data_IF_181479996703
#
_entry.id   IF_181479996703
#
_cell.length_a   1.000
_cell.length_b   1.000
_cell.length_c   1.000
_cell.angle_alpha   90.00
_cell.angle_beta   90.00
_cell.angle_gamma   90.00
#
_symmetry.space_group_name_H-M   'P 1'
#
loop_
_entity.id
_entity.type
_entity.pdbx_description
1 polymer ?
#
# COMPACT_ATOMS: atom_id res chain seq x y z
N UNK A 1 109.86 61.80 74.96
CA UNK A 1 109.40 62.25 73.68
C UNK A 1 110.09 61.23 72.52
N UNK A 2 111.60 60.74 72.26
CA UNK A 2 111.52 59.68 71.56
C UNK A 2 111.70 58.67 71.90
N UNK A 3 111.70 57.62 73.36
CA UNK A 3 111.98 56.67 73.93
C UNK A 3 110.54 56.70 73.91
N UNK A 4 109.33 57.33 74.52
CA UNK A 4 107.94 56.98 74.20
C UNK A 4 107.44 56.70 72.91
N UNK A 5 107.69 57.53 72.08
CA UNK A 5 107.28 57.45 70.53
C UNK A 5 107.82 55.49 70.05
N UNK A 6 109.10 55.53 70.42
CA UNK A 6 109.28 53.81 69.94
C UNK A 6 108.47 52.62 70.79
N UNK A 7 108.58 52.76 72.06
CA UNK A 7 107.32 52.32 72.85
C UNK A 7 105.88 51.78 72.00
N UNK A 8 105.60 53.18 72.09
CA UNK A 8 104.10 53.25 71.06
C UNK A 8 104.71 52.72 69.66
N UNK A 9 105.24 52.53 68.56
CA UNK A 9 105.63 52.04 67.83
C UNK A 9 105.71 50.54 67.71
N UNK A 10 106.39 50.27 69.12
CA UNK A 10 106.35 48.81 69.07
C UNK A 10 105.20 48.07 69.65
N UNK A 11 104.31 48.78 70.40
CA UNK A 11 102.65 48.62 70.89
C UNK A 11 101.84 48.54 69.78
N UNK A 12 102.13 49.56 68.53
CA UNK A 12 101.27 49.27 67.64
C UNK A 12 101.59 48.51 66.59
N UNK A 13 103.06 47.68 66.41
CA UNK A 13 103.28 47.13 65.43
C UNK A 13 103.40 46.08 66.15
N UNK A 14 103.05 45.79 67.54
CA UNK A 14 102.68 44.12 68.30
C UNK A 14 101.31 44.25 67.89
N UNK A 15 100.14 44.94 67.66
CA UNK A 15 98.84 45.11 67.73
C UNK A 15 98.33 44.73 66.24
N UNK A 16 99.21 45.31 65.05
CA UNK A 16 98.95 45.30 64.00
C UNK A 16 99.38 43.82 63.80
N UNK A 17 100.40 42.86 64.35
CA UNK A 17 100.58 41.54 63.81
C UNK A 17 99.45 40.83 64.82
N UNK A 18 98.96 41.16 65.60
CA UNK A 18 98.05 40.75 66.14
C UNK A 18 96.26 40.69 65.75
N UNK A 19 96.17 41.97 64.98
CA UNK A 19 94.76 42.26 63.90
C UNK A 19 95.15 41.37 62.86
N UNK A 20 96.70 41.50 61.96
CA UNK A 20 96.87 40.01 61.03
C UNK A 20 96.51 39.04 61.28
N UNK A 21 96.70 38.35 62.66
CA UNK A 21 96.39 37.34 62.57
C UNK A 21 95.29 36.64 62.78
N UNK A 22 94.35 37.79 63.80
CA UNK A 22 92.88 37.63 63.51
C UNK A 22 91.94 37.32 62.06
N UNK A 23 92.78 38.40 61.05
CA UNK A 23 92.33 38.65 60.05
C UNK A 23 92.67 37.36 59.26
N UNK A 24 93.66 36.92 59.84
CA UNK A 24 94.06 35.55 58.78
C UNK A 24 93.27 34.32 59.41
N UNK A 25 92.85 34.32 60.70
CA UNK A 25 92.20 33.44 61.23
C UNK A 25 90.85 33.62 61.12
N UNK A 26 90.37 35.02 61.34
CA UNK A 26 88.63 35.15 60.51
C UNK A 26 88.56 35.17 58.54
N UNK A 27 89.44 35.33 58.28
CA UNK A 27 89.59 34.23 56.31
C UNK A 27 89.57 33.05 56.50
N UNK A 28 90.35 31.94 57.50
CA UNK A 28 90.17 30.86 57.22
C UNK A 28 88.89 30.06 58.22
N UNK A 29 88.45 30.82 58.88
CA UNK A 29 87.19 30.55 59.23
C UNK A 29 85.84 30.35 58.22
N UNK A 30 86.61 31.83 57.33
CA UNK A 30 85.53 32.29 56.22
C UNK A 30 85.32 31.29 55.22
N UNK A 31 86.48 30.51 55.03
CA UNK A 31 86.64 29.56 53.99
C UNK A 31 86.58 28.37 54.63
N UNK A 32 86.35 27.93 55.57
CA UNK A 32 86.15 26.58 56.66
C UNK A 32 84.43 26.91 56.18
N UNK A 33 83.92 27.74 56.52
CA UNK A 33 82.43 28.13 56.47
C UNK A 33 81.58 27.62 54.92
N UNK A 34 82.50 28.51 54.15
CA UNK A 34 82.54 28.64 52.66
C UNK A 34 82.11 27.26 52.17
N UNK A 35 82.90 26.16 52.53
CA UNK A 35 83.29 25.34 51.71
C UNK A 35 82.02 24.13 52.64
N UNK A 36 81.63 24.79 53.95
CA UNK A 36 80.80 23.43 54.43
C UNK A 36 79.42 23.71 53.61
N UNK A 37 78.96 25.03 53.63
CA UNK A 37 78.21 25.38 52.72
C UNK A 37 78.42 24.93 51.17
N UNK A 38 79.63 24.58 50.36
CA UNK A 38 79.29 23.80 49.12
C UNK A 38 78.61 22.69 49.03
N UNK A 39 79.70 22.17 50.45
CA UNK A 39 79.19 20.52 50.40
C UNK A 39 77.68 20.12 50.87
N UNK A 40 77.32 21.07 52.06
CA UNK A 40 75.77 21.18 52.09
C UNK A 40 74.67 21.14 50.79
N UNK A 41 74.99 22.05 49.75
CA UNK A 41 74.53 22.78 48.49
C UNK A 41 74.78 21.71 47.43
N UNK A 42 75.82 21.06 47.27
CA UNK A 42 76.38 19.71 46.64
C UNK A 42 75.35 18.57 46.59
N UNK A 43 75.11 18.05 48.15
CA UNK A 43 74.37 17.07 48.30
C UNK A 43 73.01 17.45 48.61
N UNK A 44 72.80 18.41 48.79
CA UNK A 44 71.08 18.96 48.48
C UNK A 44 70.73 19.03 46.64
N UNK A 45 71.29 19.51 45.84
CA UNK A 45 71.24 19.19 44.75
C UNK A 45 71.09 18.25 44.40
N UNK A 46 72.59 17.42 44.58
CA UNK A 46 72.29 15.38 44.40
C UNK A 46 71.04 14.86 44.80
N UNK A 47 70.66 15.33 45.82
CA UNK A 47 68.90 14.81 46.59
C UNK A 47 68.06 15.70 45.66
N UNK A 48 67.89 16.77 44.89
CA UNK A 48 66.70 17.18 44.44
C UNK A 48 66.77 16.69 42.82
N UNK A 49 68.05 16.49 42.29
CA UNK A 49 68.16 15.78 41.16
C UNK A 49 67.85 14.00 41.00
N UNK A 50 67.92 13.50 42.33
CA UNK A 50 67.59 11.95 43.02
C UNK A 50 66.33 11.86 42.36
N UNK A 51 65.55 12.89 43.38
CA UNK A 51 63.92 13.23 43.54
C UNK A 51 62.98 12.85 41.96
N UNK A 52 63.71 14.34 41.59
CA UNK A 52 63.51 14.22 39.62
C UNK A 52 63.19 13.29 39.03
N UNK A 53 64.76 12.74 38.97
CA UNK A 53 64.72 11.49 38.34
C UNK A 53 63.72 10.35 38.78
N UNK A 54 63.74 10.02 40.14
CA UNK A 54 62.56 8.92 40.59
C UNK A 54 61.25 9.53 40.04
N UNK A 55 60.65 10.90 40.14
CA UNK A 55 59.29 10.91 39.76
C UNK A 55 59.44 11.18 37.94
N UNK A 56 60.33 11.65 37.71
CA UNK A 56 60.05 11.52 36.00
C UNK A 56 60.34 9.96 35.94
N UNK A 57 60.58 8.73 36.24
CA UNK A 57 60.75 7.10 36.19
C UNK A 57 59.66 6.66 36.41
N UNK A 58 58.51 7.41 37.39
CA UNK A 58 57.28 7.12 37.97
C UNK A 58 56.33 7.64 37.00
N UNK A 59 56.77 8.86 36.38
CA UNK A 59 55.57 9.57 35.53
C UNK A 59 55.61 8.87 34.13
N UNK A 60 56.58 8.42 33.72
CA UNK A 60 56.85 7.42 32.23
C UNK A 60 56.63 6.09 32.68
N UNK A 61 56.70 5.44 33.59
CA UNK A 61 55.94 4.01 34.16
C UNK A 61 54.39 4.60 33.95
N UNK A 62 53.97 5.49 34.78
CA UNK A 62 52.22 5.86 34.63
C UNK A 62 51.72 6.20 32.85
N UNK A 63 52.70 7.11 32.47
CA UNK A 63 52.13 7.37 30.96
C UNK A 63 52.61 5.97 30.34
N UNK A 64 53.15 5.30 30.10
CA UNK A 64 52.94 3.51 29.71
C UNK A 64 52.12 2.52 30.26
N UNK A 65 51.26 2.88 31.23
CA UNK A 65 50.24 2.10 32.15
C UNK A 65 49.44 3.00 31.41
N UNK A 66 49.03 4.04 31.10
CA UNK A 66 47.67 4.97 30.75
C UNK A 66 47.48 4.32 29.02
N UNK A 67 48.40 5.05 28.54
CA UNK A 67 48.69 4.47 27.11
C UNK A 67 48.31 2.54 26.81
N UNK A 68 48.10 1.64 26.99
CA UNK A 68 47.99 0.71 27.93
C UNK A 68 46.33 0.57 27.79
N UNK A 69 46.34 1.44 29.09
CA UNK A 69 44.36 0.95 29.33
C UNK A 69 44.03 2.10 27.94
N UNK A 70 44.48 2.78 27.33
CA UNK A 70 43.51 3.35 26.35
C UNK A 70 43.48 2.68 25.53
N UNK A 71 45.21 1.71 24.77
CA UNK A 71 44.71 0.97 23.38
C UNK A 71 43.88 -0.60 23.70
N UNK A 72 43.74 -0.60 25.27
CA UNK A 72 43.04 -1.60 25.69
C UNK A 72 41.93 -1.75 25.14
N UNK A 73 41.20 -0.18 26.06
CA UNK A 73 39.92 -0.01 25.92
C UNK A 73 39.55 0.34 24.32
N UNK A 74 40.53 0.72 23.39
CA UNK A 74 40.05 1.45 21.77
C UNK A 74 39.65 -0.34 21.66
N UNK A 75 40.51 -1.18 21.59
CA UNK A 75 39.93 -2.73 21.07
C UNK A 75 39.21 -2.83 21.42
N UNK A 76 38.39 -2.87 22.90
CA UNK A 76 37.28 -3.42 23.32
C UNK A 76 36.54 -2.81 22.52
N UNK A 77 36.17 -1.49 22.59
CA UNK A 77 35.24 -0.70 21.70
C UNK A 77 34.95 -0.82 20.24
N UNK A 78 36.57 -1.22 19.35
CA UNK A 78 36.50 -2.08 18.05
C UNK A 78 35.64 -3.24 17.98
N UNK A 79 35.69 -4.17 19.48
CA UNK A 79 35.25 -5.39 19.18
C UNK A 79 33.77 -5.04 19.34
N UNK A 80 33.00 -4.45 20.26
CA UNK A 80 31.73 -4.10 20.38
C UNK A 80 31.13 -3.46 19.35
N UNK A 81 31.96 -2.29 18.38
CA UNK A 81 31.23 -2.19 16.98
C UNK A 81 31.35 -3.15 16.05
N UNK A 82 32.19 -3.98 15.88
CA UNK A 82 31.85 -5.45 15.40
C UNK A 82 31.12 -6.19 15.44
N UNK A 83 30.22 -6.21 16.64
CA UNK A 83 29.52 -7.27 16.89
C UNK A 83 27.65 -6.40 16.99
N UNK A 84 28.08 -4.64 17.13
CA UNK A 84 27.00 -4.24 16.40
C UNK A 84 26.56 -4.19 15.08
N UNK A 85 27.54 -4.18 14.75
CA UNK A 85 26.86 -3.95 13.14
C UNK A 85 26.09 -5.70 12.69
N UNK A 86 27.16 -6.93 13.35
CA UNK A 86 26.79 -8.16 13.08
C UNK A 86 25.35 -8.39 13.50
N UNK A 87 25.03 -7.90 15.05
CA UNK A 87 23.56 -7.87 14.76
C UNK A 87 22.41 -7.31 14.62
N UNK A 88 23.10 -5.86 13.68
CA UNK A 88 21.89 -5.40 13.22
C UNK A 88 21.74 -6.00 11.44
N UNK A 89 22.94 -6.67 10.96
CA UNK A 89 22.90 -7.67 9.63
C UNK A 89 22.28 -8.63 10.26
N UNK A 90 22.12 -9.37 11.51
CA UNK A 90 21.40 -10.41 11.85
C UNK A 90 19.71 -9.96 12.03
N UNK A 91 19.39 -8.78 11.91
CA UNK A 91 18.32 -8.08 12.78
C UNK A 91 17.79 -7.79 11.41
N UNK A 92 18.38 -7.17 10.47
CA UNK A 92 17.50 -7.23 8.77
C UNK A 92 17.34 -8.53 8.32
N UNK A 93 18.27 -8.96 8.46
CA UNK A 93 18.10 -10.76 7.79
C UNK A 93 17.17 -11.58 8.43
N UNK A 94 16.84 -11.33 9.81
CA UNK A 94 15.67 -11.44 10.14
C UNK A 94 14.22 -10.88 10.15
N UNK A 95 13.62 -9.69 10.06
CA UNK A 95 13.07 -9.17 9.45
C UNK A 95 12.47 -9.18 8.15
N UNK A 96 13.50 -9.47 7.11
CA UNK A 96 13.37 -9.67 5.55
C UNK A 96 12.89 -11.58 5.96
N UNK A 97 13.18 -12.39 6.53
CA UNK A 97 12.69 -13.57 6.93
C UNK A 97 11.02 -13.58 7.22
N UNK A 98 11.16 -12.54 8.27
CA UNK A 98 9.46 -12.57 8.74
C UNK A 98 8.75 -12.09 7.83
N UNK A 99 8.68 -10.81 7.31
CA UNK A 99 8.31 -10.53 5.61
C UNK A 99 7.85 -11.08 4.69
N UNK A 100 9.17 -12.27 4.09
CA UNK A 100 8.74 -13.43 3.48
C UNK A 100 7.43 -14.22 4.21
N UNK A 101 8.05 -14.65 5.68
CA UNK A 101 6.64 -15.72 6.01
C UNK A 101 5.64 -15.09 6.05
N UNK A 102 5.26 -13.51 6.33
CA UNK A 102 3.95 -13.07 6.49
C UNK A 102 3.54 -13.59 5.26
N UNK A 103 4.05 -13.28 4.07
CA UNK A 103 3.73 -13.14 3.10
C UNK A 103 3.25 -14.44 2.06
N UNK A 104 3.54 -15.45 2.66
CA UNK A 104 3.75 -17.22 2.60
C UNK A 104 2.67 -17.80 3.30
N UNK A 105 2.94 -17.22 4.59
CA UNK A 105 1.56 -17.28 5.41
C UNK A 105 0.10 -16.65 5.04
N UNK A 106 0.23 -15.49 4.38
CA UNK A 106 -1.01 -15.08 4.05
C UNK A 106 -1.33 -15.81 2.66
N UNK A 107 -1.10 -16.18 1.59
CA UNK A 107 -0.67 -17.13 0.44
C UNK A 107 -1.57 -18.33 0.61
N UNK A 108 -0.56 -19.08 1.88
CA UNK A 108 -1.16 -20.57 2.39
C UNK A 108 -2.46 -20.46 2.99
N UNK A 109 -2.30 -19.48 3.62
CA UNK A 109 -4.01 -19.21 4.71
C UNK A 109 -5.17 -18.50 3.76
N UNK A 110 -5.16 -18.15 2.27
CA UNK A 110 -6.02 -17.70 1.23
C UNK A 110 -6.87 -18.35 0.93
N UNK A 111 -8.39 -18.47 1.58
CA UNK A 111 -9.44 -19.00 1.52
C UNK A 111 -10.72 -18.06 1.12
N UNK A 112 -11.62 -18.72 0.63
CA UNK A 112 -12.66 -18.04 0.28
C UNK A 112 -13.45 -16.67 1.43
N UNK A 113 -13.06 -16.80 2.05
CA UNK A 113 -13.56 -16.11 2.90
C UNK A 113 -12.88 -14.71 3.52
N UNK A 114 -11.44 -14.74 3.28
CA UNK A 114 -10.30 -13.56 2.87
C UNK A 114 -9.86 -13.13 1.24
N UNK A 115 -10.72 -13.61 0.35
CA UNK A 115 -10.35 -13.96 -1.33
C UNK A 115 -11.59 -13.88 -1.99
N UNK A 116 -11.69 -12.93 -3.05
CA UNK A 116 -12.77 -13.20 -4.05
C UNK A 116 -12.91 -14.43 -4.98
N UNK A 117 -11.91 -15.21 -4.30
CA UNK A 117 -11.80 -17.04 -4.87
C UNK A 117 -13.55 -17.69 -4.27
N UNK A 118 -13.48 -18.32 -5.61
CA UNK A 118 -14.79 -18.96 -4.76
C UNK A 118 -14.23 -19.76 -4.27
N UNK A 119 -15.13 -20.86 -3.74
CA UNK A 119 -14.84 -22.12 -2.70
C UNK A 119 -14.99 -22.85 -3.39
N UNK A 120 -15.16 -23.11 -4.95
CA UNK A 120 -14.92 -23.93 -5.73
C UNK A 120 -13.61 -24.38 -6.76
N UNK A 121 -12.58 -23.16 -6.36
CA UNK A 121 -11.40 -23.40 -6.85
C UNK A 121 -10.08 -23.51 -5.90
N UNK A 122 -10.49 -23.50 -4.40
CA UNK A 122 -9.81 -23.54 -3.61
C UNK A 122 -8.75 -24.68 -3.15
N UNK A 123 -7.69 -25.16 -3.03
CA UNK A 123 -6.92 -26.49 -3.17
C UNK A 123 -7.32 -27.42 -1.86
N UNK A 124 -8.19 -26.56 -0.84
CA UNK A 124 -8.40 -27.02 0.46
C UNK A 124 -9.85 -26.71 0.66
N UNK A 125 -11.00 -28.11 0.11
CA UNK A 125 -12.45 -27.26 0.51
C UNK A 125 -12.16 -27.71 1.78
N UNK A 126 -12.86 -26.66 2.23
CA UNK A 126 -13.20 -27.65 3.77
C UNK A 126 -14.71 -27.40 3.19
N UNK A 127 -15.11 -28.82 3.64
CA UNK A 127 -16.43 -29.26 3.91
C UNK A 127 -17.59 -27.89 4.70
N UNK A 128 -17.98 -26.93 3.99
CA UNK A 128 -18.85 -26.15 4.67
C UNK A 128 -19.89 -26.75 5.84
N UNK A 129 -19.77 -26.70 7.18
CA UNK A 129 -20.93 -27.17 7.80
C UNK A 129 -22.31 -26.90 7.76
N UNK A 130 -22.98 -27.84 7.17
CA UNK A 130 -24.36 -26.92 6.77
C UNK A 130 -25.15 -27.75 7.86
N UNK A 131 -25.20 -26.11 8.94
CA UNK A 131 -26.16 -26.70 10.18
C UNK A 131 -27.88 -26.63 10.12
N UNK A 132 -27.75 -26.65 8.45
CA UNK A 132 -29.93 -26.98 8.41
C UNK A 132 -29.74 -28.69 8.84
N UNK A 133 -30.74 -29.03 9.59
CA UNK A 133 -31.31 -30.53 9.69
C UNK A 133 -31.48 -30.81 7.54
N UNK A 134 -30.98 -31.93 7.46
CA UNK A 134 -31.56 -32.52 6.15
C UNK A 134 -33.15 -32.80 6.28
N UNK A 135 -34.18 -32.03 5.99
CA UNK A 135 -35.60 -32.15 6.14
C UNK A 135 -35.86 -33.85 5.22
N UNK A 136 -35.41 -34.67 4.51
CA UNK A 136 -35.12 -35.63 4.31
C UNK A 136 -36.91 -36.15 3.15
N UNK A 137 -37.32 -34.65 2.59
CA UNK A 137 -37.98 -34.19 1.44
C UNK A 137 -37.30 -33.86 0.17
N UNK A 138 -38.03 -34.92 -0.63
CA UNK A 138 -37.30 -34.66 -2.42
C UNK A 138 -37.64 -33.01 -2.61
N UNK A 139 -36.78 -32.61 -3.30
CA UNK A 139 -36.65 -31.54 -4.43
C UNK A 139 -38.02 -31.61 -5.01
N UNK A 140 -39.08 -30.40 -4.61
CA UNK A 140 -40.32 -30.51 -5.10
C UNK A 140 -41.10 -30.45 -5.06
N UNK A 141 -42.14 -30.40 -5.59
CA UNK A 141 -43.59 -30.89 -5.00
C UNK A 141 -43.74 -32.23 -4.19
N UNK A 142 -44.31 -31.90 -3.07
CA UNK A 142 -44.50 -32.85 -2.26
C UNK A 142 -46.19 -33.94 -1.67
N UNK A 143 -45.70 -34.90 -1.99
CA UNK A 143 -47.10 -35.70 -1.81
C UNK A 143 -48.23 -35.32 -1.12
N UNK A 144 -49.61 -34.98 -1.79
CA UNK A 144 -50.44 -33.89 -1.20
C UNK A 144 -50.46 -32.90 -1.28
N UNK A 145 -50.22 -32.25 -2.00
CA UNK A 145 -50.30 -30.84 -2.71
C UNK A 145 -50.71 -30.55 -3.75
N UNK A 146 -51.72 -30.22 -4.04
CA UNK A 146 -52.28 -29.56 -5.17
C UNK A 146 -51.24 -29.19 -6.03
N UNK A 147 -51.38 -29.67 -7.49
CA UNK A 147 -50.46 -28.74 -8.50
C UNK A 147 -51.11 -27.71 -9.32
N UNK A 148 -50.31 -26.89 -8.70
CA UNK A 148 -50.09 -25.37 -9.72
C UNK A 148 -50.09 -26.04 -11.38
N UNK A 149 -50.85 -25.84 -12.22
CA UNK A 149 -50.62 -25.71 -13.85
C UNK A 149 -49.93 -24.21 -14.33
N UNK A 150 -49.29 -24.36 -15.09
CA UNK A 150 -48.51 -23.32 -15.56
C UNK A 150 -50.26 -22.23 -16.54
N UNK A 151 -49.98 -20.63 -15.80
CA UNK A 151 -51.01 -19.97 -16.31
C UNK A 151 -50.90 -19.92 -17.96
N UNK A 152 -52.28 -19.59 -18.60
CA UNK A 152 -51.95 -19.61 -19.55
C UNK A 152 -51.96 -17.88 -20.12
N UNK A 153 -51.65 -17.80 -21.53
CA UNK A 153 -51.76 -16.78 -22.10
C UNK A 153 -52.57 -16.09 -22.20
N UNK A 154 -52.61 -14.83 -22.35
CA UNK A 154 -53.94 -13.70 -23.26
C UNK A 154 -53.77 -14.18 -25.29
N UNK A 155 -54.29 -14.85 -25.94
CA UNK A 155 -53.86 -15.05 -27.59
C UNK A 155 -53.86 -13.25 -28.17
N UNK A 156 -52.75 -13.49 -28.72
CA UNK A 156 -52.66 -12.01 -29.32
C UNK A 156 -53.62 -11.57 -30.21
N UNK A 157 -53.95 -12.80 -31.08
CA UNK A 157 -55.16 -13.33 -32.12
C UNK A 157 -56.06 -14.11 -31.99
N UNK A 158 -57.13 -14.35 -33.01
CA UNK A 158 -57.83 -15.34 -32.83
C UNK A 158 -57.44 -16.54 -32.63
N UNK A 159 -57.96 -17.59 -32.01
CA UNK A 159 -57.70 -19.01 -31.85
C UNK A 159 -57.42 -19.84 -33.35
N UNK A 160 -56.30 -20.35 -32.96
CA UNK A 160 -56.79 -20.84 -34.86
C UNK A 160 -56.93 -22.72 -34.41
N UNK A 161 -58.32 -22.61 -34.96
CA UNK A 161 -59.19 -24.13 -35.41
C UNK A 161 -58.48 -24.99 -35.97
N UNK A 162 -58.21 -25.99 -35.53
CA UNK A 162 -57.63 -26.91 -35.93
C UNK A 162 -59.22 -28.02 -36.44
N UNK A 163 -58.82 -28.27 -37.83
CA UNK A 163 -59.85 -28.95 -38.57
C UNK A 163 -60.09 -30.49 -37.74
N UNK A 164 -61.26 -31.25 -37.75
CA UNK A 164 -61.42 -32.77 -37.49
C UNK A 164 -60.14 -33.58 -38.60
N UNK A 165 -59.73 -34.37 -37.56
CA UNK A 165 -59.10 -35.56 -38.38
C UNK A 165 -59.97 -36.57 -39.45
N UNK A 166 -59.09 -36.75 -40.33
CA UNK A 166 -60.34 -37.32 -41.71
C UNK A 166 -60.76 -38.81 -41.01
N UNK A 167 -59.88 -39.21 -40.15
CA UNK A 167 -60.91 -40.88 -39.93
C UNK A 167 -62.03 -40.59 -39.15
N UNK A 168 -62.03 -39.25 -38.60
CA UNK A 168 -63.27 -38.88 -37.82
C UNK A 168 -64.41 -38.36 -38.86
N UNK A 169 -64.14 -37.93 -40.20
CA UNK A 169 -65.24 -37.79 -40.77
C UNK A 169 -65.57 -38.98 -41.88
N UNK A 170 -64.60 -40.09 -42.18
CA UNK A 170 -64.72 -41.20 -42.88
C UNK A 170 -65.40 -42.28 -41.56
N UNK A 171 -65.68 -42.27 -40.45
CA UNK A 171 -65.81 -43.33 -39.55
C UNK A 171 -67.08 -42.46 -38.94
N UNK A 172 -68.49 -42.80 -39.15
CA UNK A 172 -69.66 -41.92 -38.13
C UNK A 172 -69.70 -42.41 -36.76
N UNK A 173 -69.26 -43.14 -36.35
CA UNK A 173 -69.56 -43.33 -35.14
C UNK A 173 -68.80 -42.65 -34.06
N UNK A 174 -67.76 -42.00 -34.54
CA UNK A 174 -67.27 -40.69 -34.11
C UNK A 174 -68.21 -39.85 -33.89
N UNK A 175 -68.25 -39.29 -32.17
CA UNK A 175 -69.10 -38.02 -32.09
C UNK A 175 -68.40 -37.31 -31.75
N UNK A 176 -68.21 -35.48 -31.91
CA UNK A 176 -67.57 -34.56 -31.21
C UNK A 176 -68.77 -34.61 -30.11
N UNK A 177 -67.94 -34.52 -28.66
CA UNK A 177 -67.78 -34.31 -27.58
C UNK A 177 -67.97 -32.41 -27.09
N UNK A 178 -68.15 -31.82 -25.93
CA UNK A 178 -68.24 -30.87 -25.61
C UNK A 178 -67.39 -30.15 -25.20
N UNK A 179 -65.61 -30.88 -25.04
CA UNK A 179 -64.53 -31.31 -24.14
C UNK A 179 -64.08 -30.71 -25.57
N UNK A 180 -63.08 -29.51 -25.69
CA UNK A 180 -61.95 -28.20 -26.17
C UNK A 180 -60.64 -28.87 -25.46
N UNK A 181 -59.73 -29.11 -26.18
CA UNK A 181 -58.60 -29.30 -25.61
C UNK A 181 -57.80 -28.13 -26.45
N UNK A 182 -57.33 -27.16 -25.47
CA UNK A 182 -56.80 -26.07 -25.91
C UNK A 182 -54.96 -26.37 -25.35
N UNK A 183 -54.12 -26.00 -26.09
CA UNK A 183 -53.08 -26.06 -25.89
C UNK A 183 -52.06 -24.88 -26.76
N UNK A 184 -51.34 -23.92 -26.34
CA UNK A 184 -50.66 -22.82 -26.34
C UNK A 184 -49.25 -23.02 -26.94
N UNK A 185 -48.61 -22.26 -27.99
CA UNK A 185 -47.48 -22.47 -28.44
C UNK A 185 -47.05 -20.68 -28.23
N UNK A 186 -46.15 -20.01 -27.45
CA UNK A 186 -45.74 -18.94 -27.16
C UNK A 186 -44.44 -18.65 -27.52
N UNK A 187 -44.40 -17.55 -28.49
CA UNK A 187 -43.22 -17.41 -29.34
C UNK A 187 -42.80 -15.92 -28.85
N UNK A 188 -41.51 -15.37 -29.08
CA UNK A 188 -40.89 -14.09 -28.91
C UNK A 188 -40.69 -13.93 -30.46
N UNK A 189 -41.15 -13.01 -31.07
CA UNK A 189 -39.87 -12.28 -32.50
C UNK A 189 -39.49 -11.24 -32.24
N UNK A 190 -38.18 -11.11 -32.43
CA UNK A 190 -37.50 -9.90 -32.37
C UNK A 190 -37.20 -9.45 -34.01
N UNK A 191 -37.37 -8.41 -34.33
CA UNK A 191 -37.26 -7.36 -35.46
C UNK A 191 -35.95 -6.15 -35.36
N UNK A 192 -35.20 -6.28 -36.38
CA UNK A 192 -34.51 -4.86 -36.44
C UNK A 192 -34.52 -3.94 -37.12
N UNK A 193 -35.50 -2.97 -36.72
CA UNK A 193 -36.08 -1.95 -37.81
C UNK A 193 -34.96 -0.82 -37.73
N UNK A 194 -34.54 -0.38 -39.31
CA UNK A 194 -33.81 0.84 -39.56
C UNK A 194 -34.06 1.81 -40.71
N UNK A 195 -34.25 3.19 -40.59
CA UNK A 195 -34.82 3.53 -41.25
C UNK A 195 -33.36 4.48 -41.48
N UNK A 196 -32.87 4.91 -42.73
CA UNK A 196 -32.07 5.40 -43.18
C UNK A 196 -32.27 7.11 -44.08
N UNK A 197 -32.19 7.96 -43.59
CA UNK A 197 -32.56 9.65 -43.87
C UNK A 197 -31.74 10.10 -45.14
N UNK A 198 -31.92 10.53 -46.43
CA UNK A 198 -31.30 11.28 -47.37
C UNK A 198 -31.68 12.44 -47.33
N UNK A 199 -30.75 13.60 -47.06
CA UNK A 199 -31.29 14.93 -47.87
C UNK A 199 -30.31 15.34 -48.45
N UNK A 200 -30.08 15.97 -49.45
CA UNK A 200 -29.66 16.34 -50.66
C UNK A 200 -29.41 18.05 -50.31
N UNK A 201 -27.98 18.51 -50.14
CA UNK A 201 -27.72 19.71 -50.09
C UNK A 201 -27.76 20.86 -51.09
N UNK A 202 -28.04 21.90 -51.22
CA UNK A 202 -28.84 22.65 -52.23
C UNK A 202 -27.32 23.70 -52.01
N UNK A 203 -26.52 24.17 -53.24
CA UNK A 203 -25.65 25.57 -52.41
C UNK A 203 -26.45 26.94 -53.55
N UNK A 204 -26.60 27.77 -53.02
CA UNK A 204 -26.99 29.10 -53.70
C UNK A 204 -25.58 29.58 -53.75
N UNK A 205 -25.22 29.93 -55.32
CA UNK A 205 -23.97 30.42 -55.71
C UNK A 205 -24.47 32.15 -55.39
N UNK A 206 -25.26 32.14 -55.49
CA UNK A 206 -25.11 34.27 -55.10
C UNK A 206 -24.91 34.32 -53.54
N UNK A 207 -25.44 33.70 -53.04
CA UNK A 207 -25.24 33.91 -51.37
C UNK A 207 -24.36 33.04 -50.66
N UNK A 208 -24.25 31.90 -51.19
CA UNK A 208 -22.77 30.88 -50.49
C UNK A 208 -23.25 29.61 -49.64
N UNK A 209 -24.40 30.12 -49.30
CA UNK A 209 -25.57 29.47 -48.31
C UNK A 209 -25.91 28.34 -48.81
N UNK A 210 -25.61 26.81 -48.15
CA UNK A 210 -26.11 25.88 -48.20
C UNK A 210 -27.07 25.27 -47.30
N UNK A 211 -28.11 24.85 -47.96
CA UNK A 211 -29.12 24.19 -47.21
C UNK A 211 -29.39 22.89 -47.53
N UNK A 212 -30.50 22.21 -46.50
CA UNK A 212 -30.65 20.68 -47.12
C UNK A 212 -31.99 21.04 -45.97
N UNK A 213 -33.06 19.41 -46.95
CA UNK A 213 -33.87 19.34 -45.63
C UNK A 213 -34.48 18.89 -44.52
N UNK A 214 -35.17 19.31 -43.78
CA UNK A 214 -35.05 18.81 -42.00
C UNK A 214 -35.12 17.46 -41.68
N UNK A 215 -34.56 17.14 -41.05
CA UNK A 215 -34.23 15.79 -40.56
C UNK A 215 -35.64 15.49 -39.20
N UNK A 216 -35.96 14.77 -39.00
CA UNK A 216 -37.26 14.20 -38.29
C UNK A 216 -36.58 14.66 -36.87
N UNK A 217 -37.57 15.22 -35.69
CA UNK A 217 -36.42 15.27 -34.23
C UNK A 217 -35.88 14.25 -33.69
N UNK A 218 -35.02 14.42 -33.52
CA UNK A 218 -34.19 13.27 -32.55
C UNK A 218 -33.02 12.60 -33.15
N UNK A 219 -33.33 12.80 -35.08
CA UNK A 219 -31.88 12.57 -35.92
C UNK A 219 -30.80 13.52 -36.20
N UNK A 220 -30.15 13.42 -35.03
CA UNK A 220 -29.17 14.47 -35.06
C UNK A 220 -27.62 14.12 -35.18
N UNK A 221 -27.40 12.76 -34.78
CA UNK A 221 -26.08 12.18 -35.00
C UNK A 221 -26.02 11.21 -36.36
N UNK A 222 -25.07 10.74 -36.73
CA UNK A 222 -24.64 10.03 -37.75
C UNK A 222 -25.52 8.71 -37.83
N UNK A 223 -25.51 8.28 -36.26
CA UNK A 223 -26.71 6.94 -36.15
C UNK A 223 -27.46 7.31 -34.72
N UNK A 224 -28.52 7.00 -34.97
CA UNK A 224 -29.43 7.64 -34.03
C UNK A 224 -29.67 6.12 -33.42
N UNK A 225 -29.81 5.54 -31.88
CA UNK A 225 -30.53 4.92 -31.70
C UNK A 225 -32.13 4.93 -31.20
N UNK A 226 -33.11 3.79 -31.53
CA UNK A 226 -34.57 4.31 -31.30
C UNK A 226 -34.70 4.24 -29.68
N UNK A 227 -36.00 4.27 -29.05
CA UNK A 227 -36.37 4.52 -27.57
C UNK A 227 -36.28 3.02 -27.51
N UNK A 228 -36.73 1.79 -28.13
CA UNK A 228 -36.93 0.66 -27.98
C UNK A 228 -36.30 -0.24 -27.26
N UNK A 229 -34.53 0.28 -28.43
CA UNK A 229 -32.81 0.07 -28.19
C UNK A 229 -32.54 0.10 -26.47
N UNK A 230 -32.84 1.78 -26.65
CA UNK A 230 -32.78 2.40 -25.40
C UNK A 230 -32.91 1.55 -23.99
N UNK A 231 -34.25 1.88 -23.86
CA UNK A 231 -35.10 0.91 -22.72
C UNK A 231 -34.57 -0.22 -22.68
N UNK A 232 -34.47 -1.11 -23.64
CA UNK A 232 -34.22 -2.26 -23.81
C UNK A 232 -32.97 -2.50 -22.86
N UNK A 233 -31.84 -1.88 -23.47
CA UNK A 233 -30.62 -1.96 -22.70
C UNK A 233 -30.72 -1.34 -21.43
N UNK A 234 -31.03 -0.25 -20.95
CA UNK A 234 -31.24 0.36 -19.64
C UNK A 234 -32.02 -0.75 -18.75
N UNK A 235 -33.01 -1.53 -19.20
CA UNK A 235 -33.34 -2.51 -18.24
C UNK A 235 -32.77 -3.90 -18.13
N UNK A 236 -31.69 -4.00 -19.52
CA UNK A 236 -30.93 -4.87 -18.89
C UNK A 236 -30.04 -4.46 -17.90
N UNK A 237 -29.04 -3.20 -17.74
CA UNK A 237 -27.97 -3.39 -17.44
C UNK A 237 -28.77 -2.82 -15.68
N UNK A 238 -29.96 -2.61 -15.62
CA UNK A 238 -30.20 -1.75 -14.24
C UNK A 238 -31.06 -2.94 -13.60
N UNK A 239 -31.98 -3.37 -14.07
CA UNK A 239 -32.84 -4.19 -13.68
C UNK A 239 -33.08 -5.98 -13.46
N UNK A 240 -31.98 -6.02 -14.83
CA UNK A 240 -31.73 -7.36 -14.84
C UNK A 240 -29.86 -7.63 -14.39
N UNK A 241 -29.59 -6.52 -13.69
CA UNK A 241 -28.13 -6.09 -13.52
C UNK A 241 -26.66 -6.95 -14.39
N UNK A 242 -27.24 -6.96 -15.36
CA UNK A 242 -26.25 -7.05 -16.64
C UNK A 242 -25.25 -6.72 -17.51
N UNK A 243 -24.00 -7.01 -16.87
CA UNK A 243 -22.61 -6.07 -17.68
C UNK A 243 -23.13 -5.23 -18.74
N UNK A 244 -22.82 -4.12 -19.19
CA UNK A 244 -22.69 -3.31 -20.79
C UNK A 244 -22.59 -4.42 -21.55
N UNK A 245 -21.54 -5.09 -21.15
CA UNK A 245 -20.65 -6.14 -22.54
C UNK A 245 -21.64 -7.47 -23.02
N UNK A 246 -22.56 -7.68 -22.06
CA UNK A 246 -23.37 -9.10 -22.06
C UNK A 246 -24.30 -8.60 -22.47
N UNK A 247 -25.01 -6.87 -22.35
CA UNK A 247 -25.86 -6.91 -23.32
C UNK A 247 -25.81 -6.45 -24.54
N UNK A 248 -24.89 -5.67 -24.44
CA UNK A 248 -24.76 -5.53 -26.08
C UNK A 248 -24.29 -6.56 -27.04
N UNK A 249 -23.60 -7.65 -26.44
CA UNK A 249 -23.29 -9.11 -26.93
C UNK A 249 -24.81 -9.71 -27.23
N UNK A 250 -26.06 -9.72 -26.68
CA UNK A 250 -27.02 -10.54 -26.43
C UNK A 250 -27.79 -9.45 -27.75
N UNK A 251 -27.99 -8.25 -27.75
CA UNK A 251 -28.47 -7.84 -28.87
C UNK A 251 -27.37 -7.80 -29.85
N UNK A 252 -26.87 -8.08 -30.18
CA UNK A 252 -25.94 -8.54 -31.45
C UNK A 252 -26.24 -9.41 -31.46
N UNK A 253 -26.69 -10.51 -31.00
CA UNK A 253 -26.76 -11.77 -31.14
C UNK A 253 -28.30 -11.84 -31.70
N UNK A 254 -29.47 -11.74 -31.13
CA UNK A 254 -30.64 -11.54 -31.39
C UNK A 254 -30.56 -10.56 -32.68
N UNK A 255 -29.82 -10.18 -33.49
CA UNK A 255 -29.70 -9.68 -34.73
C UNK A 255 -28.88 -10.34 -35.50
N UNK A 256 -28.50 -11.49 -35.64
CA UNK A 256 -27.41 -12.11 -36.45
C UNK A 256 -26.05 -11.29 -36.88
N UNK A 257 -25.71 -10.16 -35.49
CA UNK A 257 -24.12 -9.83 -35.58
C UNK A 257 -24.76 -8.09 -36.37
N UNK A 258 -26.02 -7.76 -37.03
CA UNK A 258 -26.16 -6.49 -37.23
C UNK A 258 -26.29 -5.06 -36.54
N UNK A 259 -26.56 -5.41 -35.12
CA UNK A 259 -26.66 -4.36 -34.18
C UNK A 259 -25.16 -4.39 -34.04
N UNK A 260 -24.57 -3.44 -33.73
CA UNK A 260 -23.60 -3.09 -33.17
C UNK A 260 -23.34 -1.94 -32.32
N UNK A 261 -23.24 -1.88 -30.99
CA UNK A 261 -23.30 -0.79 -30.19
C UNK A 261 -22.02 -0.39 -29.82
N UNK A 262 -21.38 1.01 -29.02
CA UNK A 262 -21.06 1.57 -28.42
C UNK A 262 -20.86 1.24 -26.83
N UNK A 263 -19.65 1.02 -26.23
CA UNK A 263 -19.74 1.17 -24.80
C UNK A 263 -19.98 2.10 -24.37
N UNK A 264 -19.58 3.35 -24.99
CA UNK A 264 -19.59 4.68 -24.53
C UNK A 264 -20.99 4.97 -24.72
N UNK A 265 -22.29 4.67 -25.40
CA UNK A 265 -23.52 5.12 -26.09
C UNK A 265 -24.49 4.39 -24.68
N UNK A 266 -24.22 2.93 -24.67
CA UNK A 266 -24.83 2.61 -23.05
C UNK A 266 -24.77 3.09 -22.15
N UNK A 267 -23.08 3.39 -21.43
CA UNK A 267 -23.12 4.10 -20.29
C UNK A 267 -23.65 5.51 -19.86
N UNK A 268 -23.87 6.43 -21.75
CA UNK A 268 -24.80 7.75 -21.81
C UNK A 268 -26.44 7.36 -21.39
N UNK A 269 -26.74 6.10 -21.20
CA UNK A 269 -28.22 5.97 -20.99
C UNK A 269 -28.81 5.90 -20.31
N UNK A 270 -27.45 5.73 -18.70
CA UNK A 270 -28.35 6.08 -16.99
C UNK A 270 -28.72 7.91 -17.09
N UNK A 271 -27.50 8.55 -17.63
CA UNK A 271 -27.55 9.78 -17.76
C UNK A 271 -28.65 10.31 -18.31
N UNK A 272 -28.95 9.76 -19.81
CA UNK A 272 -30.05 10.22 -20.73
C UNK A 272 -30.94 10.08 -19.84
N UNK A 273 -31.89 8.60 -19.39
CA UNK A 273 -32.98 8.68 -18.74
C UNK A 273 -33.03 9.13 -17.30
N UNK A 274 -32.04 9.69 -16.59
CA UNK A 274 -32.04 10.24 -15.47
C UNK A 274 -32.54 11.75 -15.53
N UNK A 275 -31.61 12.12 -16.42
CA UNK A 275 -32.22 13.88 -17.00
C UNK A 275 -34.14 13.90 -17.50
N UNK A 276 -34.35 12.74 -18.29
CA UNK A 276 -35.92 12.95 -18.74
C UNK A 276 -36.81 12.74 -17.69
N UNK A 277 -36.60 11.76 -16.98
CA UNK A 277 -37.44 11.41 -15.27
C UNK A 277 -37.16 12.96 -14.34
N UNK A 278 -35.87 13.72 -14.43
CA UNK A 278 -35.74 15.00 -13.96
C UNK A 278 -36.95 15.87 -13.95
N UNK A 279 -37.92 15.78 -14.82
CA UNK A 279 -38.95 16.89 -15.47
C UNK A 279 -40.23 16.18 -14.82
N UNK A 280 -40.36 15.11 -14.23
CA UNK A 280 -41.95 14.19 -14.20
C UNK A 280 -41.48 13.48 -13.06
N UNK A 281 -42.04 13.61 -11.67
CA UNK A 281 -42.61 12.64 -10.91
C UNK A 281 -41.27 11.91 -9.83
N UNK A 282 -41.29 12.82 -8.63
CA UNK A 282 -40.39 12.09 -7.83
C UNK A 282 -41.29 11.31 -6.91
N UNK A 283 -41.24 10.00 -7.19
CA UNK A 283 -41.77 8.86 -6.15
C UNK A 283 -40.74 7.34 -6.03
N UNK A 284 -40.01 7.98 -4.96
CA UNK A 284 -39.83 6.60 -4.60
C UNK A 284 -39.20 5.10 -5.29
N UNK A 285 -37.95 4.49 -5.39
CA UNK A 285 -37.83 3.22 -4.71
C UNK A 285 -36.73 3.18 -4.05
N UNK A 286 -36.62 3.06 -3.33
CA UNK A 286 -35.45 3.54 -2.49
C UNK A 286 -34.26 1.76 -2.00
N UNK A 287 -33.38 2.33 -1.82
CA UNK A 287 -31.90 1.70 -1.57
C UNK A 287 -32.78 0.46 -0.43
N UNK A 288 -32.45 -0.77 -1.09
CA UNK A 288 -32.80 -1.66 -0.09
C UNK A 288 -31.31 -3.25 -0.48
N UNK A 289 -30.13 -3.08 -0.39
CA UNK A 289 -29.22 -4.17 0.01
C UNK A 289 -28.04 -3.41 0.70
N UNK A 290 -28.03 -3.44 2.34
CA UNK A 290 -27.21 -3.41 3.15
C UNK A 290 -27.30 -4.82 3.40
#
# INVERSE_FOLDING_TARGET
MQEEYLKELRSLEREIRELKDELSRARSETVSVRNQWFEIFEELQKECERKLSALRKELERMERRSIKAERQRDAALDKVTRQRHKIYGLEMALEEEKGRNLKLRAQINRDYENSSIPSSKTLRRKKVSNGREKSGRKPGAQPGHPGHGRKKQIPATDPVLLPPPREVLEDPDFKKTSKTIVKQLVNIRTILEVTEYHADVYYNSKTGERIHAEFPPGVVDEVNYGGSVKAFLFLLNNDCCTSIDKSRKFLSDLTDGRLSISKGMVNKLGREFAKKNGTGTKSDVCRSAA
#
